data_IF_634231826026
#
_entry.id   IF_634231826026
#
_cell.length_a   1.000
_cell.length_b   1.000
_cell.length_c   1.000
_cell.angle_alpha   90.00
_cell.angle_beta   90.00
_cell.angle_gamma   90.00
#
_symmetry.space_group_name_H-M   'P 1'
#
loop_
_entity.id
_entity.type
_entity.pdbx_description
1 polymer ?
#
# COMPACT_ATOMS: atom_id res chain seq x y z
N UNK A 1 -11.14 24.23 -2.31
CA UNK A 1 -10.08 22.20 -1.55
C UNK A 1 -8.99 22.38 -2.35
N UNK A 2 -8.63 22.71 -3.43
CA UNK A 2 -7.49 22.43 -4.01
C UNK A 2 -6.59 22.86 -3.56
N UNK A 3 -6.13 24.44 -3.60
CA UNK A 3 -5.38 25.09 -2.89
C UNK A 3 -4.84 24.94 -1.34
N UNK A 4 -5.78 24.45 -0.84
CA UNK A 4 -5.89 23.91 0.91
C UNK A 4 -5.01 22.73 1.17
N UNK A 5 -5.02 22.04 -0.02
CA UNK A 5 -4.28 20.75 0.04
C UNK A 5 -2.93 20.92 -0.41
N UNK A 6 -2.57 21.93 -1.81
CA UNK A 6 -1.09 21.85 -1.97
C UNK A 6 -0.61 22.56 -1.15
N UNK A 7 -1.16 24.17 -0.51
CA UNK A 7 -0.73 24.68 0.61
C UNK A 7 -0.59 24.06 1.88
N UNK A 8 -0.77 22.70 2.16
CA UNK A 8 -0.93 22.18 3.56
C UNK A 8 0.45 22.11 3.80
N UNK A 9 0.60 22.75 5.39
CA UNK A 9 1.62 22.67 5.74
C UNK A 9 3.09 23.63 5.13
N UNK A 10 2.47 24.52 4.38
CA UNK A 10 3.25 25.70 3.75
C UNK A 10 3.40 27.08 4.46
N UNK A 11 2.69 27.22 5.36
CA UNK A 11 2.17 28.31 5.90
C UNK A 11 2.86 28.28 7.57
N UNK A 12 2.79 29.55 8.35
CA UNK A 12 3.10 29.68 9.97
C UNK A 12 1.74 29.01 10.77
N UNK A 13 1.56 28.45 11.58
CA UNK A 13 3.22 28.05 12.24
C UNK A 13 3.37 26.42 11.40
N UNK A 14 2.86 26.50 10.76
CA UNK A 14 3.19 24.84 10.35
C UNK A 14 4.04 24.71 9.09
N UNK A 15 4.55 26.02 9.04
CA UNK A 15 5.47 25.77 7.52
C UNK A 15 6.47 25.06 7.66
N UNK A 16 6.58 23.77 6.43
CA UNK A 16 7.55 22.64 6.69
C UNK A 16 9.02 23.49 5.75
N UNK A 17 8.74 24.87 5.16
CA UNK A 17 9.92 24.94 3.99
C UNK A 17 11.17 25.56 4.64
N UNK A 18 11.29 25.75 5.64
CA UNK A 18 12.59 26.06 6.61
C UNK A 18 13.51 24.22 7.15
N UNK A 19 12.21 23.62 7.50
CA UNK A 19 12.28 22.14 7.83
C UNK A 19 12.73 21.60 6.80
N UNK A 20 12.38 21.71 5.27
CA UNK A 20 13.12 21.17 3.99
C UNK A 20 14.31 21.55 3.54
N UNK A 21 14.36 22.80 4.30
CA UNK A 21 15.82 23.44 3.57
C UNK A 21 17.05 23.15 4.17
N UNK A 22 16.69 23.00 5.97
CA UNK A 22 17.62 22.45 6.94
C UNK A 22 18.00 21.24 6.84
N UNK A 23 16.81 20.31 6.48
CA UNK A 23 16.97 18.69 5.70
C UNK A 23 17.99 18.45 4.78
N UNK A 24 17.89 19.65 3.73
CA UNK A 24 18.67 19.03 2.57
C UNK A 24 20.21 19.72 2.88
N UNK A 25 20.02 20.44 3.40
CA UNK A 25 21.64 21.33 4.09
C UNK A 25 22.58 20.15 4.68
N UNK A 26 21.72 19.77 5.54
CA UNK A 26 22.04 18.12 6.79
C UNK A 26 22.58 17.51 5.55
N UNK A 27 21.81 16.89 4.97
CA UNK A 27 21.85 15.36 3.83
C UNK A 27 22.63 15.94 3.07
N UNK A 28 23.43 17.05 2.35
CA UNK A 28 24.70 17.65 1.81
C UNK A 28 25.62 17.52 2.66
N UNK A 29 25.58 18.00 4.08
CA UNK A 29 27.30 18.24 4.64
C UNK A 29 27.36 16.43 4.82
N UNK A 30 26.00 15.48 5.80
CA UNK A 30 26.65 14.56 5.84
C UNK A 30 27.28 13.86 5.21
N UNK A 31 26.95 13.97 2.89
CA UNK A 31 27.27 13.16 2.16
C UNK A 31 29.17 13.68 2.25
N UNK A 32 29.26 14.95 2.25
CA UNK A 32 30.14 15.71 2.42
C UNK A 32 31.64 15.09 3.44
N UNK A 33 30.54 14.72 4.68
CA UNK A 33 30.96 14.28 5.91
C UNK A 33 31.95 12.81 5.70
N UNK A 34 31.03 11.76 4.74
CA UNK A 34 31.37 10.70 4.07
C UNK A 34 32.26 10.10 2.83
N UNK A 35 32.73 11.51 2.42
CA UNK A 35 32.92 11.54 0.60
C UNK A 35 32.81 11.24 0.11
N UNK A 36 31.42 11.56 0.19
CA UNK A 36 30.41 11.32 -1.36
C UNK A 36 30.32 13.28 -2.04
N UNK A 37 29.33 13.21 -3.02
CA UNK A 37 29.35 14.37 -3.91
C UNK A 37 27.91 14.61 -3.13
N UNK A 38 27.27 13.41 -3.30
CA UNK A 38 25.77 14.27 -2.86
C UNK A 38 24.65 13.31 -1.71
N UNK A 39 23.86 13.28 -1.68
CA UNK A 39 23.39 12.66 -0.28
C UNK A 39 22.60 11.16 -1.53
N UNK A 40 22.25 11.25 -2.75
CA UNK A 40 21.65 10.51 -3.51
C UNK A 40 22.77 9.39 -3.55
N UNK A 41 23.92 10.13 -3.48
CA UNK A 41 24.97 8.53 -3.71
C UNK A 41 25.17 7.80 -2.20
N UNK A 42 24.98 8.59 -1.24
CA UNK A 42 24.82 8.43 0.47
C UNK A 42 23.48 7.17 -0.05
N UNK A 43 22.45 7.36 -0.61
CA UNK A 43 21.32 6.98 -0.47
C UNK A 43 21.16 5.76 -1.07
N UNK A 44 22.57 5.32 -2.44
CA UNK A 44 22.02 4.56 -3.01
C UNK A 44 22.96 3.49 -2.55
N UNK A 45 23.90 3.37 -0.87
CA UNK A 45 24.33 2.67 -0.93
C UNK A 45 23.66 1.12 -0.39
N UNK A 46 22.72 1.27 0.01
CA UNK A 46 22.00 0.04 0.60
C UNK A 46 20.54 -0.09 -0.67
N UNK A 47 20.89 0.50 -1.48
CA UNK A 47 19.92 0.02 -2.71
C UNK A 47 20.39 -0.60 -4.06
N UNK A 48 19.91 -1.19 -4.90
CA UNK A 48 20.26 -2.53 -5.90
C UNK A 48 20.77 -1.46 -6.93
N UNK A 49 20.01 0.13 -7.36
CA UNK A 49 20.66 0.52 -8.11
C UNK A 49 22.01 1.13 -8.12
N UNK A 50 22.89 0.77 -9.17
CA UNK A 50 24.11 0.99 -9.32
C UNK A 50 24.78 2.56 -9.52
N UNK A 51 23.87 3.40 -9.74
CA UNK A 51 24.72 4.76 -9.90
C UNK A 51 23.16 5.68 -9.38
N UNK A 52 23.57 6.90 -9.40
CA UNK A 52 22.68 8.14 -9.44
C UNK A 52 22.14 8.26 -10.92
N UNK A 53 23.53 8.48 -12.19
CA UNK A 53 22.99 8.33 -13.30
C UNK A 53 21.92 7.41 -13.75
N UNK A 54 22.23 5.88 -13.48
CA UNK A 54 21.54 4.76 -13.57
C UNK A 54 19.90 4.78 -13.52
N UNK A 55 19.62 5.84 -12.25
CA UNK A 55 18.29 6.02 -11.76
C UNK A 55 17.36 7.21 -12.62
N UNK A 56 18.43 8.25 -12.98
CA UNK A 56 18.15 9.54 -14.27
C UNK A 56 18.04 8.74 -15.55
N UNK A 57 18.76 7.88 -16.12
CA UNK A 57 18.49 7.25 -17.19
C UNK A 57 16.86 6.40 -16.97
N UNK A 58 16.85 5.89 -15.99
CA UNK A 58 15.61 5.01 -15.84
C UNK A 58 14.16 5.92 -15.76
N UNK A 59 14.08 6.85 -15.83
CA UNK A 59 13.12 8.31 -14.70
C UNK A 59 12.78 8.80 -16.23
N UNK A 60 14.29 9.23 -16.80
CA UNK A 60 14.24 9.89 -18.45
C UNK A 60 13.34 8.86 -19.36
N UNK A 61 13.64 7.94 -19.55
CA UNK A 61 13.58 7.07 -20.58
C UNK A 61 11.61 6.36 -19.98
N UNK A 62 11.44 6.65 -18.87
CA UNK A 62 9.69 6.36 -18.49
C UNK A 62 9.19 7.58 -18.79
N UNK A 63 9.95 8.68 -18.16
CA UNK A 63 9.06 10.07 -18.96
C UNK A 63 8.93 10.12 -20.39
N UNK A 64 9.59 9.92 -21.50
CA UNK A 64 10.37 10.18 -22.37
C UNK A 64 8.94 9.00 -23.11
N UNK A 65 8.97 8.20 -23.10
CA UNK A 65 7.66 6.75 -23.12
C UNK A 65 6.65 7.18 -22.87
N UNK A 66 6.11 7.58 -21.76
CA UNK A 66 4.84 8.75 -21.37
C UNK A 66 4.38 9.43 -21.60
N UNK A 67 5.37 10.38 -22.10
CA UNK A 67 5.30 12.03 -22.27
C UNK A 67 4.23 12.67 -23.47
N UNK A 68 4.28 11.45 -24.51
CA UNK A 68 3.42 11.30 -25.95
C UNK A 68 2.34 11.24 -25.63
N UNK A 69 1.66 9.69 -25.33
CA UNK A 69 0.35 9.70 -24.46
C UNK A 69 0.12 10.29 -23.17
N UNK A 70 0.69 11.19 -22.40
CA UNK A 70 -0.08 11.75 -21.81
C UNK A 70 -0.35 13.12 -21.86
N UNK A 71 0.39 13.96 -23.24
CA UNK A 71 -0.30 14.81 -23.94
C UNK A 71 -1.93 14.77 -24.64
N UNK A 72 -1.50 13.30 -25.22
CA UNK A 72 -2.58 13.16 -26.04
C UNK A 72 -4.22 12.83 -24.66
N UNK A 73 -3.89 12.13 -23.87
CA UNK A 73 -4.31 11.94 -22.31
C UNK A 73 -5.44 13.35 -22.07
N UNK A 74 -4.57 14.10 -21.97
CA UNK A 74 -4.68 15.30 -21.42
C UNK A 74 -5.46 16.36 -22.53
N UNK A 75 -5.36 16.14 -23.44
CA UNK A 75 -5.87 16.64 -25.03
C UNK A 75 -7.55 16.29 -25.20
N UNK A 76 -7.71 14.80 -24.91
CA UNK A 76 -8.90 14.14 -24.77
C UNK A 76 -9.49 14.24 -23.82
N UNK A 77 -9.30 14.75 -22.27
CA UNK A 77 -9.52 15.35 -21.07
C UNK A 77 -10.27 16.59 -21.61
N UNK A 78 -9.51 17.62 -22.03
CA UNK A 78 -9.81 18.98 -22.52
C UNK A 78 -10.81 19.20 -23.22
N UNK A 79 -10.62 18.51 -24.82
CA UNK A 79 -11.67 18.36 -25.64
C UNK A 79 -13.32 17.84 -24.99
N UNK A 80 -13.56 16.66 -24.44
CA UNK A 80 -14.45 16.77 -23.57
C UNK A 80 -14.76 17.43 -22.72
N UNK A 81 -14.20 17.95 -21.73
CA UNK A 81 -14.49 19.35 -21.16
C UNK A 81 -15.01 20.88 -21.54
N UNK A 82 -14.31 20.92 -23.03
CA UNK A 82 -15.43 21.82 -23.83
C UNK A 82 -16.42 21.62 -24.17
N UNK A 83 -16.69 20.26 -25.15
CA UNK A 83 -17.80 19.68 -25.42
C UNK A 83 -18.98 19.66 -24.39
N UNK A 84 -18.86 19.76 -23.12
CA UNK A 84 -19.56 19.49 -21.88
C UNK A 84 -19.81 20.66 -21.16
N UNK A 85 -19.31 21.82 -21.57
CA UNK A 85 -19.69 23.47 -21.49
C UNK A 85 -18.74 23.69 -20.64
N UNK A 86 -17.07 23.54 -20.02
CA UNK A 86 -16.29 24.29 -19.86
C UNK A 86 -15.39 25.48 -20.87
N UNK A 87 -15.28 26.54 -20.21
CA UNK A 87 -15.21 27.93 -21.23
C UNK A 87 -14.33 27.86 -21.38
N UNK A 88 -12.97 28.07 -19.83
CA UNK A 88 -11.55 28.71 -19.34
C UNK A 88 -11.10 27.19 -19.96
N UNK A 89 -9.53 27.56 -20.60
CA UNK A 89 -8.48 26.11 -19.98
C UNK A 89 -8.49 25.18 -19.02
N UNK A 90 -8.34 23.98 -19.03
CA UNK A 90 -8.46 23.14 -17.62
C UNK A 90 -7.24 23.46 -16.52
N UNK A 91 -7.86 24.07 -15.44
CA UNK A 91 -7.19 24.17 -14.32
C UNK A 91 -6.80 23.31 -13.65
N UNK A 92 -5.72 23.14 -12.65
CA UNK A 92 -5.07 21.52 -12.37
C UNK A 92 -6.40 20.87 -11.27
N UNK A 93 -6.74 21.72 -10.66
CA UNK A 93 -7.88 21.00 -9.77
C UNK A 93 -9.47 20.43 -10.70
N UNK A 94 -9.17 20.84 -12.25
CA UNK A 94 -10.29 20.53 -12.67
C UNK A 94 -10.22 18.86 -13.70
N UNK A 95 -8.52 18.43 -13.78
CA UNK A 95 -8.13 17.39 -14.47
C UNK A 95 -8.50 16.33 -13.89
N UNK A 96 -9.13 15.92 -12.35
CA UNK A 96 -9.65 14.98 -11.90
C UNK A 96 -10.89 15.10 -12.31
N UNK A 97 -11.93 15.72 -12.31
CA UNK A 97 -13.14 15.58 -12.42
C UNK A 97 -13.36 15.66 -14.11
N UNK A 98 -12.77 16.42 -14.76
CA UNK A 98 -13.29 16.02 -16.20
C UNK A 98 -12.66 14.61 -16.51
N UNK A 99 -11.28 14.56 -16.07
CA UNK A 99 -11.17 12.74 -16.20
C UNK A 99 -12.24 11.36 -15.74
N UNK A 100 -12.61 11.90 -14.64
CA UNK A 100 -13.80 10.76 -13.92
C UNK A 100 -14.99 11.10 -15.22
N UNK A 101 -15.47 12.29 -15.37
CA UNK A 101 -16.64 12.20 -16.46
C UNK A 101 -16.30 11.75 -17.65
N UNK A 102 -15.34 11.73 -18.40
CA UNK A 102 -14.55 11.11 -19.69
C UNK A 102 -14.46 9.94 -19.59
N UNK A 103 -13.96 9.29 -18.45
CA UNK A 103 -14.38 7.45 -17.57
C UNK A 103 -15.71 7.12 -18.20
N UNK A 104 -16.17 8.04 -17.44
CA UNK A 104 -17.80 7.56 -17.13
C UNK A 104 -18.69 7.41 -18.49
N UNK A 105 -18.60 8.44 -19.54
CA UNK A 105 -19.06 8.67 -20.54
C UNK A 105 -18.37 7.18 -21.83
N UNK A 106 -16.74 7.38 -21.80
CA UNK A 106 -16.31 6.01 -22.25
C UNK A 106 -16.52 5.05 -22.13
N UNK A 107 -16.78 4.68 -20.58
CA UNK A 107 -16.65 3.05 -20.54
C UNK A 107 -18.40 2.44 -19.37
N UNK A 108 -19.17 3.64 -19.20
CA UNK A 108 -20.11 3.44 -18.83
C UNK A 108 -20.22 2.93 -17.07
N UNK A 109 -19.09 3.36 -16.83
CA UNK A 109 -18.45 2.90 -15.58
C UNK A 109 -18.50 4.20 -14.34
N UNK A 110 -18.93 3.30 -13.12
CA UNK A 110 -19.01 4.76 -12.08
C UNK A 110 -18.22 3.60 -10.62
N UNK A 111 -17.18 4.48 -10.29
CA UNK A 111 -16.89 3.81 -9.56
C UNK A 111 -17.54 3.36 -8.50
N UNK A 112 -18.34 4.39 -7.85
CA UNK A 112 -19.30 3.80 -6.74
C UNK A 112 -20.53 2.43 -7.21
N UNK A 113 -20.39 2.65 -8.29
CA UNK A 113 -21.29 1.38 -8.02
C UNK A 113 -20.66 0.40 -8.19
N UNK A 114 -19.19 0.28 -7.83
CA UNK A 114 -18.79 -1.03 -7.94
C UNK A 114 -18.42 -1.48 -6.37
N UNK A 115 -18.38 -0.29 -5.36
CA UNK A 115 -18.37 -0.66 -3.77
C UNK A 115 -19.31 -1.77 -3.36
N UNK A 116 -20.69 -1.96 -3.69
CA UNK A 116 -21.85 -2.96 -3.23
C UNK A 116 -21.07 -4.54 -3.59
N UNK A 117 -19.77 -4.55 -4.41
CA UNK A 117 -19.20 -5.65 -4.79
C UNK A 117 -18.07 -5.89 -3.72
N UNK A 118 -17.65 -4.88 -2.96
CA UNK A 118 -16.59 -5.45 -2.65
C UNK A 118 -17.22 -4.95 -0.83
N UNK A 119 -17.40 -5.90 0.04
CA UNK A 119 -18.06 -5.94 1.15
C UNK A 119 -16.55 -6.21 1.82
N UNK A 120 -15.65 -5.69 2.93
CA UNK A 120 -14.47 -5.60 3.65
C UNK A 120 -14.45 -7.45 4.28
N UNK A 121 -15.93 -7.91 4.84
CA UNK A 121 -15.84 -9.30 5.01
C UNK A 121 -15.19 -9.88 4.10
N UNK A 122 -15.93 -10.30 2.62
CA UNK A 122 -15.77 -10.89 1.28
C UNK A 122 -14.45 -11.10 0.71
N UNK A 123 -14.19 -9.14 0.69
CA UNK A 123 -12.92 -8.97 0.06
C UNK A 123 -11.47 -9.73 1.33
N UNK A 124 -11.52 -9.92 2.58
CA UNK A 124 -10.84 -10.62 3.43
C UNK A 124 -10.54 -11.93 3.44
N UNK A 125 -12.08 -12.67 2.98
CA UNK A 125 -12.47 -13.57 3.13
C UNK A 125 -11.25 -14.25 1.78
N UNK A 126 -11.66 -13.46 0.81
CA UNK A 126 -11.16 -14.31 -0.95
C UNK A 126 -9.77 -13.89 -0.28
N UNK A 127 -9.46 -12.69 -0.15
CA UNK A 127 -7.82 -12.55 0.32
C UNK A 127 -7.24 -13.84 1.01
N UNK A 128 -7.74 -13.99 2.02
CA UNK A 128 -7.56 -15.61 2.64
C UNK A 128 -7.44 -16.86 1.97
N UNK A 129 -8.58 -17.02 1.28
CA UNK A 129 -8.29 -18.11 0.25
C UNK A 129 -7.43 -18.24 -0.65
N UNK A 130 -6.95 -16.79 -1.31
CA UNK A 130 -5.99 -16.73 -2.14
C UNK A 130 -4.54 -17.19 -1.44
N UNK A 131 -4.32 -16.78 -0.41
CA UNK A 131 -3.22 -16.64 0.30
C UNK A 131 -2.81 -18.66 0.95
N UNK A 132 -4.21 -19.04 0.96
CA UNK A 132 -4.12 -20.18 1.47
C UNK A 132 -3.69 -21.19 0.30
N UNK A 133 -4.66 -21.00 -1.19
CA UNK A 133 -3.94 -21.71 -2.47
C UNK A 133 -2.72 -21.09 -2.74
N UNK A 134 -2.22 -20.05 -3.09
CA UNK A 134 -0.94 -19.64 -3.36
C UNK A 134 0.31 -20.40 -2.47
N UNK A 135 0.34 -20.17 -0.89
CA UNK A 135 1.28 -19.91 -0.17
C UNK A 135 0.98 -21.01 0.80
N UNK A 136 0.09 -22.12 0.89
CA UNK A 136 -0.11 -22.79 1.58
C UNK A 136 -0.49 -22.39 3.20
N UNK A 137 -0.89 -21.36 3.18
CA UNK A 137 -0.93 -20.43 4.25
C UNK A 137 -2.73 -20.19 4.91
N UNK A 138 -3.26 -20.71 5.90
CA UNK A 138 -4.41 -20.69 6.59
C UNK A 138 -4.45 -19.11 7.22
N UNK A 139 -5.21 -17.87 7.04
CA UNK A 139 -5.33 -17.04 8.03
C UNK A 139 -6.55 -17.22 9.09
N UNK A 140 -6.56 -17.30 9.83
CA UNK A 140 -7.44 -17.31 11.25
C UNK A 140 -7.47 -16.03 12.11
N UNK A 141 -8.93 -15.90 12.32
CA UNK A 141 -9.24 -15.14 13.67
C UNK A 141 -8.76 -15.48 15.12
N UNK A 142 -8.13 -14.44 15.83
CA UNK A 142 -7.61 -14.74 17.10
C UNK A 142 -7.61 -14.10 17.83
N UNK A 143 -8.99 -13.34 18.00
CA UNK A 143 -9.26 -11.94 18.89
C UNK A 143 -9.08 -12.92 20.20
N UNK A 144 -8.93 -11.84 20.82
CA UNK A 144 -8.59 -12.19 22.88
C UNK A 144 -7.72 -13.04 22.48
N UNK A 145 -6.79 -13.23 22.31
CA UNK A 145 -5.25 -14.07 22.34
C UNK A 145 -4.27 -13.37 22.66
N UNK A 146 -4.16 -11.74 21.93
CA UNK A 146 -3.68 -10.39 22.59
C UNK A 146 -4.19 -9.18 23.01
N UNK A 147 -3.89 -8.74 23.65
CA UNK A 147 -4.44 -7.03 23.38
C UNK A 147 -4.46 -6.34 22.78
N UNK A 148 -5.24 -5.13 22.26
CA UNK A 148 -5.19 -4.69 21.31
C UNK A 148 -5.70 -2.91 21.99
N UNK A 149 -4.94 -2.05 20.70
CA UNK A 149 -4.64 -0.65 21.26
C UNK A 149 -6.26 -0.06 21.16
N UNK A 150 -7.14 -0.74 20.16
CA UNK A 150 -8.78 0.02 20.39
C UNK A 150 -9.72 -1.02 19.59
N UNK A 151 -10.77 -1.15 20.20
CA UNK A 151 -11.83 -2.05 20.02
C UNK A 151 -12.07 -2.56 18.69
N UNK A 152 -12.02 -1.82 17.53
CA UNK A 152 -12.32 -2.26 15.78
C UNK A 152 -10.68 -3.10 15.28
N UNK A 153 -9.50 -3.37 16.55
CA UNK A 153 -8.57 -3.98 16.13
C UNK A 153 -8.75 -5.47 15.79
N UNK A 154 -8.39 -6.20 14.73
CA UNK A 154 -8.80 -7.39 14.87
C UNK A 154 -7.22 -7.68 15.04
N UNK A 155 -7.33 -9.37 15.44
CA UNK A 155 -6.10 -10.11 15.48
C UNK A 155 -6.06 -11.31 15.04
N UNK A 156 -5.04 -11.87 14.25
CA UNK A 156 -4.98 -13.06 13.50
C UNK A 156 -3.95 -13.95 13.41
N UNK A 157 -4.00 -14.94 13.29
CA UNK A 157 -2.87 -16.21 12.70
C UNK A 157 -2.57 -16.92 11.78
N UNK A 158 -1.59 -16.69 10.98
CA UNK A 158 -1.00 -17.32 10.02
C UNK A 158 -0.16 -18.69 10.35
N UNK A 159 -0.96 -19.23 9.70
CA UNK A 159 -0.71 -21.16 9.89
C UNK A 159 -0.59 -22.29 8.59
N UNK A 160 1.08 -22.66 8.81
CA UNK A 160 1.66 -23.61 7.65
C UNK A 160 0.79 -24.82 7.30
N UNK A 161 -0.08 -24.73 6.73
CA UNK A 161 -1.15 -26.13 6.31
C UNK A 161 -0.46 -27.32 6.12
N UNK A 162 0.68 -27.48 5.11
CA UNK A 162 1.25 -28.27 4.48
C UNK A 162 2.52 -28.78 5.40
N UNK A 163 2.85 -28.33 6.26
CA UNK A 163 3.79 -28.28 7.64
C UNK A 163 3.03 -29.49 8.76
N UNK A 164 3.70 -30.52 9.40
CA UNK A 164 3.66 -30.89 10.65
C UNK A 164 2.79 -30.58 11.29
N UNK A 165 1.58 -30.51 11.68
CA UNK A 165 0.74 -29.99 12.70
C UNK A 165 0.48 -28.48 12.95
N UNK A 166 0.49 -28.17 11.40
CA UNK A 166 0.00 -27.05 10.67
C UNK A 166 0.38 -26.10 11.96
N UNK A 167 1.73 -25.81 11.79
CA UNK A 167 2.32 -24.71 13.24
C UNK A 167 1.91 -22.99 12.93
N UNK A 168 1.66 -22.65 13.64
CA UNK A 168 1.72 -21.01 13.73
C UNK A 168 2.95 -20.44 13.18
N UNK A 169 3.30 -19.59 12.44
CA UNK A 169 4.35 -19.23 11.34
C UNK A 169 4.29 -17.34 11.85
N UNK A 170 3.52 -16.92 11.68
CA UNK A 170 2.93 -15.82 11.65
C UNK A 170 1.86 -15.17 12.82
N UNK A 171 1.72 -13.77 13.25
CA UNK A 171 0.83 -13.00 13.72
C UNK A 171 0.34 -11.91 12.82
N UNK A 172 -0.48 -11.45 13.04
CA UNK A 172 -1.16 -9.91 12.37
C UNK A 172 -2.06 -9.54 13.13
N UNK A 173 -2.11 -7.93 13.49
CA UNK A 173 -3.21 -6.94 13.97
C UNK A 173 -3.67 -6.41 12.04
N UNK A 174 -5.02 -6.04 12.21
CA UNK A 174 -5.59 -5.74 11.33
C UNK A 174 -6.48 -4.09 11.91
N UNK A 175 -5.93 -3.05 11.45
CA UNK A 175 -6.95 -1.37 12.41
C UNK A 175 -7.33 -0.64 10.77
N UNK A 176 -8.65 -1.17 10.29
CA UNK A 176 -9.46 -1.01 9.26
C UNK A 176 -9.60 0.18 9.27
N UNK A 177 -9.97 1.17 10.08
CA UNK A 177 -11.17 2.32 9.92
C UNK A 177 -9.84 3.52 10.18
N UNK A 178 -10.56 4.71 9.39
CA UNK A 178 -10.09 6.08 10.03
C UNK A 178 -10.75 6.47 11.31
N UNK A 179 -9.08 7.35 11.98
CA UNK A 179 -9.81 7.88 13.15
C UNK A 179 -8.95 8.64 13.11
N UNK A 180 -9.50 10.15 12.51
CA UNK A 180 -9.30 11.51 12.18
C UNK A 180 -8.85 12.05 13.87
N UNK A 181 -7.59 12.87 13.46
CA UNK A 181 -6.91 13.29 14.20
C UNK A 181 -6.05 12.68 15.73
N UNK A 182 -6.12 10.92 15.82
CA UNK A 182 -6.23 9.77 16.49
C UNK A 182 -5.34 8.85 16.04
N UNK A 183 -5.68 8.88 14.23
CA UNK A 183 -4.67 7.77 13.25
C UNK A 183 -3.95 8.71 12.20
N UNK A 184 -3.02 8.07 12.11
CA UNK A 184 -2.41 8.85 10.74
C UNK A 184 -3.17 7.98 9.74
N UNK A 185 -3.28 9.20 8.34
CA UNK A 185 -4.16 8.48 7.80
C UNK A 185 -3.37 7.85 5.86
N UNK A 186 -4.25 6.90 5.55
CA UNK A 186 -3.33 6.40 4.28
C UNK A 186 -3.18 4.44 4.90
N UNK A 187 -2.75 3.97 4.18
CA UNK A 187 -1.95 2.65 3.84
C UNK A 187 -1.09 2.41 4.69
N UNK A 188 -0.62 1.34 5.39
CA UNK A 188 0.63 1.34 5.62
C UNK A 188 0.83 -0.09 6.44
N UNK A 189 1.98 -0.81 6.39
CA UNK A 189 2.34 -1.87 7.31
C UNK A 189 3.66 -1.16 8.16
N UNK A 190 3.34 -2.23 9.98
CA UNK A 190 4.04 -1.83 10.65
C UNK A 190 4.55 -3.35 10.97
N UNK A 191 6.07 -3.32 11.74
CA UNK A 191 6.38 -4.72 11.96
C UNK A 191 6.90 -4.75 13.27
N UNK A 192 5.81 -5.13 14.56
CA UNK A 192 6.18 -5.12 15.44
C UNK A 192 6.90 -5.86 16.29
N UNK A 193 7.62 -7.25 15.41
CA UNK A 193 8.89 -7.80 15.84
C UNK A 193 9.19 -9.00 14.33
N UNK A 194 10.17 -8.50 14.53
CA UNK A 194 10.25 -9.55 13.35
C UNK A 194 11.41 -11.08 13.85
N UNK A 195 11.22 -11.81 12.69
CA UNK A 195 11.21 -13.36 13.14
C UNK A 195 12.97 -13.49 13.67
N UNK A 196 13.49 -14.37 14.30
CA UNK A 196 14.50 -14.44 14.91
C UNK A 196 15.00 -15.65 15.89
N UNK A 197 16.00 -15.86 15.62
CA UNK A 197 16.65 -17.08 15.99
C UNK A 197 17.13 -17.07 17.18
N UNK A 198 17.63 -15.63 17.01
CA UNK A 198 19.07 -15.05 18.46
C UNK A 198 17.78 -15.14 19.66
N UNK A 199 16.53 -14.25 19.08
CA UNK A 199 15.42 -14.10 20.28
C UNK A 199 14.91 -15.48 20.54
N UNK A 200 14.77 -16.60 20.39
CA UNK A 200 14.32 -17.31 20.51
C UNK A 200 14.10 -17.84 21.85
N UNK A 201 13.16 -18.70 22.66
CA UNK A 201 12.53 -18.80 23.74
C UNK A 201 12.65 -20.31 23.90
N UNK A 202 12.61 -20.77 25.59
CA UNK A 202 12.10 -22.35 25.33
C UNK A 202 11.21 -22.71 24.77
N UNK A 203 10.17 -21.78 25.02
CA UNK A 203 9.21 -22.39 24.48
C UNK A 203 8.75 -22.66 22.92
N UNK A 204 9.78 -22.05 22.21
CA UNK A 204 10.01 -21.35 20.75
C UNK A 204 11.54 -21.47 20.28
N UNK A 205 11.64 -22.35 19.43
CA UNK A 205 12.93 -22.57 18.69
C UNK A 205 13.20 -21.37 17.79
N UNK A 206 12.09 -20.40 17.45
CA UNK A 206 12.29 -19.11 16.91
C UNK A 206 11.55 -18.33 17.20
N UNK A 207 11.84 -16.88 17.40
CA UNK A 207 10.81 -15.69 17.42
C UNK A 207 9.68 -15.60 16.13
N UNK A 208 8.34 -15.65 16.33
CA UNK A 208 7.49 -15.66 15.03
C UNK A 208 7.39 -14.26 15.17
N UNK A 209 7.21 -13.91 13.75
CA UNK A 209 6.74 -12.28 13.28
C UNK A 209 5.60 -11.78 13.57
N UNK A 210 5.38 -10.94 14.31
CA UNK A 210 4.25 -9.89 14.28
C UNK A 210 4.18 -8.49 13.74
N UNK A 211 3.18 -8.35 12.73
CA UNK A 211 3.26 -7.16 12.06
C UNK A 211 1.45 -6.45 12.17
N UNK A 212 1.79 -5.48 11.86
CA UNK A 212 0.37 -4.57 12.16
C UNK A 212 -0.34 -4.13 10.30
N UNK A 213 -1.43 -4.46 9.96
CA UNK A 213 -1.57 -4.04 8.55
C UNK A 213 -3.04 -2.68 9.08
N UNK A 214 -2.31 -1.40 8.74
CA UNK A 214 -3.21 -0.44 9.30
C UNK A 214 -3.73 0.30 7.90
N UNK A 215 -5.10 0.43 7.84
CA UNK A 215 -5.82 1.38 6.88
C UNK A 215 -6.51 2.18 6.96
N UNK A 216 -7.49 3.41 6.46
CA UNK A 216 -7.91 4.26 6.89
C UNK A 216 -9.27 4.23 6.17
N UNK A 217 -10.21 2.94 6.28
CA UNK A 217 -11.49 2.70 6.07
C UNK A 217 -12.38 3.44 6.15
N UNK A 218 -13.53 3.74 5.84
CA UNK A 218 -14.39 4.43 6.42
C UNK A 218 -15.07 3.72 7.72
N UNK A 219 -15.45 4.10 8.54
CA UNK A 219 -15.90 3.22 9.91
C UNK A 219 -17.52 2.88 9.14
N UNK A 220 -17.65 1.80 9.58
CA UNK A 220 -19.49 1.16 9.46
C UNK A 220 -20.31 2.15 9.88
N UNK A 221 -21.50 2.77 9.36
CA UNK A 221 -22.64 3.48 9.90
C UNK A 221 -24.06 2.63 10.33
N UNK A 222 -24.42 2.77 11.29
CA UNK A 222 -25.02 1.79 11.99
C UNK A 222 -24.74 0.30 11.55
N UNK A 223 -25.83 -0.63 11.47
CA UNK A 223 -25.25 -2.22 11.06
C UNK A 223 -25.18 -2.34 9.43
N UNK A 224 -24.87 -1.50 8.93
CA UNK A 224 -24.46 -1.71 7.18
C UNK A 224 -23.07 -2.17 7.29
N UNK A 225 -22.66 -3.27 5.96
CA UNK A 225 -21.75 -3.80 5.78
C UNK A 225 -20.32 -2.79 5.75
N UNK A 226 -19.07 -2.85 5.54
CA UNK A 226 -17.80 -1.47 5.02
C UNK A 226 -17.57 -1.83 3.98
N UNK A 227 -17.89 -1.06 2.69
CA UNK A 227 -17.68 -1.12 1.31
C UNK A 227 -16.80 -0.49 0.92
N UNK A 228 -15.81 -1.26 0.05
CA UNK A 228 -14.66 -1.35 0.12
C UNK A 228 -15.02 -0.67 -1.68
N UNK A 229 -13.92 0.42 -2.32
CA UNK A 229 -14.11 1.16 -3.49
C UNK A 229 -12.47 -0.17 -4.16
N UNK A 230 -12.65 -0.12 -5.43
CA UNK A 230 -11.91 -1.07 -6.32
C UNK A 230 -10.38 -0.09 -5.43
N UNK A 231 -10.26 0.40 -5.36
CA UNK A 231 -8.78 1.30 -5.09
C UNK A 231 -9.14 0.67 -3.46
N UNK A 232 -9.35 0.69 -2.59
CA UNK A 232 -9.27 0.22 -1.21
C UNK A 232 -8.57 -1.43 -0.98
N UNK A 233 -9.40 -1.88 -2.14
CA UNK A 233 -8.89 -3.21 -2.50
C UNK A 233 -7.35 -3.51 -2.72
N UNK A 234 -7.12 -2.74 -3.83
CA UNK A 234 -6.00 -2.89 -4.35
C UNK A 234 -4.54 -2.63 -3.05
N UNK A 235 -4.81 -1.43 -2.47
CA UNK A 235 -4.26 -1.18 -1.49
C UNK A 235 -4.42 -1.94 -0.47
N UNK A 236 -5.24 -2.68 0.42
CA UNK A 236 -5.06 -3.28 1.11
C UNK A 236 -4.57 -5.10 0.53
N UNK A 237 -4.78 -4.78 -0.37
CA UNK A 237 -3.54 -6.23 -1.52
C UNK A 237 -2.09 -5.61 -1.04
N UNK A 238 -1.43 -5.15 -1.33
CA UNK A 238 -0.42 -3.94 -1.57
C UNK A 238 0.06 -3.87 -0.08
N UNK A 239 -0.61 -3.64 1.23
CA UNK A 239 -0.31 -3.63 2.23
C UNK A 239 0.14 -5.05 3.29
N UNK A 240 -0.72 -6.42 2.65
CA UNK A 240 -0.82 -7.22 2.75
C UNK A 240 0.45 -7.92 1.92
N UNK A 241 1.10 -8.00 1.34
CA UNK A 241 2.55 -8.23 0.47
C UNK A 241 3.01 -7.95 1.09
N UNK A 242 3.65 -6.81 1.61
CA UNK A 242 4.45 -6.78 3.02
C UNK A 242 4.22 -7.60 4.06
N UNK A 243 3.24 -7.91 4.81
CA UNK A 243 2.89 -8.58 5.65
C UNK A 243 3.45 -9.76 5.66
N UNK A 244 2.84 -10.55 4.07
CA UNK A 244 3.10 -11.94 3.73
C UNK A 244 4.90 -11.74 3.69
N UNK A 245 5.71 -10.87 3.17
CA UNK A 245 6.89 -10.67 3.37
C UNK A 245 7.83 -11.39 4.54
N UNK A 246 7.60 -10.23 5.81
CA UNK A 246 7.43 -10.63 7.36
C UNK A 246 6.82 -11.98 7.69
N UNK A 247 5.93 -12.36 7.32
CA UNK A 247 5.72 -13.86 7.54
C UNK A 247 6.33 -15.14 6.93
N UNK A 248 6.51 -14.73 5.90
CA UNK A 248 7.56 -16.20 5.21
C UNK A 248 8.93 -15.84 5.28
N UNK A 249 9.50 -14.73 5.61
CA UNK A 249 10.54 -14.74 5.74
C UNK A 249 11.26 -16.03 6.18
N UNK A 250 12.18 -17.03 5.74
CA UNK A 250 13.02 -17.66 6.39
C UNK A 250 14.30 -17.55 6.90
N UNK A 251 14.61 -16.08 7.07
CA UNK A 251 16.08 -15.55 7.60
C UNK A 251 16.05 -15.45 8.77
N UNK A 252 16.81 -16.27 9.54
CA UNK A 252 17.22 -16.27 10.61
C UNK A 252 17.78 -15.26 11.86
N UNK A 253 18.27 -14.18 11.34
CA UNK A 253 18.63 -12.75 12.10
C UNK A 253 17.82 -11.75 11.60
N UNK A 254 17.29 -11.22 12.84
CA UNK A 254 16.75 -10.25 12.95
C UNK A 254 16.55 -9.05 12.00
N UNK A 255 17.99 -8.63 11.59
CA UNK A 255 18.56 -7.87 10.80
C UNK A 255 17.70 -7.96 9.38
N UNK A 256 18.06 -9.20 9.20
CA UNK A 256 17.24 -9.80 7.40
C UNK A 256 16.08 -10.33 7.30
N UNK A 257 15.55 -10.38 8.41
CA UNK A 257 14.16 -11.25 8.38
C UNK A 257 13.20 -10.03 8.64
N UNK A 258 13.47 -8.90 8.70
CA UNK A 258 12.61 -7.48 8.67
C UNK A 258 11.90 -7.35 7.02
N UNK A 259 11.12 -6.96 6.73
CA UNK A 259 10.41 -6.25 5.57
C UNK A 259 10.97 -5.49 5.20
N UNK A 260 11.99 -4.78 6.30
CA UNK A 260 12.79 -3.36 5.29
C UNK A 260 14.14 -4.24 5.37
N UNK A 261 14.98 -5.38 5.80
CA UNK A 261 16.14 -6.25 5.24
C UNK A 261 16.61 -6.68 4.04
N UNK A 262 15.99 -5.81 3.32
CA UNK A 262 16.31 -5.68 1.94
C UNK A 262 17.04 -4.22 1.09
N UNK A 263 17.53 -4.40 0.03
CA UNK A 263 17.37 -2.93 -0.78
C UNK A 263 16.41 -2.43 -0.93
N UNK A 264 16.29 -1.01 -0.26
CA UNK A 264 14.73 -0.08 -0.69
C UNK A 264 14.36 -0.34 -1.92
N UNK A 265 14.54 -0.18 -2.87
CA UNK A 265 14.21 -0.07 -4.00
C UNK A 265 13.74 -1.49 -4.85
N UNK A 266 13.90 -2.18 -3.71
CA UNK A 266 13.17 -3.67 -4.21
C UNK A 266 12.48 -4.21 -2.86
N UNK A 267 11.99 -3.42 -2.39
CA UNK A 267 11.05 -3.71 -1.12
C UNK A 267 9.41 -3.51 -1.59
N UNK A 268 9.01 -2.60 -2.59
CA UNK A 268 7.70 -2.84 -3.14
C UNK A 268 7.52 -4.22 -3.98
N UNK A 269 8.58 -5.19 -4.16
CA UNK A 269 8.16 -6.31 -5.39
C UNK A 269 7.06 -7.08 -4.91
N UNK A 270 7.22 -7.39 -3.49
CA UNK A 270 5.72 -8.28 -3.05
C UNK A 270 4.67 -7.80 -2.71
N UNK A 271 4.57 -6.10 -2.62
CA UNK A 271 3.44 -5.67 -2.32
C UNK A 271 3.16 -5.31 -3.89
N UNK A 272 3.77 -5.12 -4.71
CA UNK A 272 2.98 -5.02 -5.94
C UNK A 272 2.94 -6.25 -6.73
N UNK A 273 3.70 -7.20 -6.63
CA UNK A 273 2.93 -8.59 -7.27
C UNK A 273 2.31 -8.95 -6.88
N UNK A 274 1.28 -8.63 -5.30
CA UNK A 274 0.16 -9.52 -4.54
C UNK A 274 -1.19 -8.36 -5.41
N UNK A 275 -0.82 -7.00 -5.30
CA UNK A 275 -1.46 -6.10 -6.08
C UNK A 275 -1.94 -6.33 -7.42
N UNK A 276 -1.16 -7.00 -8.29
CA UNK A 276 -1.34 -7.21 -9.74
C UNK A 276 -2.52 -8.58 -9.66
N UNK A 277 -2.54 -9.33 -8.94
CA UNK A 277 -3.83 -9.78 -8.85
C UNK A 277 -5.40 -9.45 -8.66
N UNK A 278 -5.08 -8.38 -8.33
CA UNK A 278 -7.06 -7.45 -8.01
C UNK A 278 -7.32 -7.31 -9.41
N UNK A 279 -6.42 -7.15 -10.77
CA UNK A 279 -7.13 -7.33 -12.07
C UNK A 279 -6.76 -7.93 -13.03
N UNK A 280 -6.05 -9.55 -12.20
CA UNK A 280 -6.08 -10.87 -13.40
C UNK A 280 -7.13 -11.69 -13.43
N UNK A 281 -7.49 -11.21 -14.79
CA UNK A 281 -8.82 -12.22 -15.68
C UNK A 281 -8.98 -13.32 -14.94
N UNK A 282 -8.25 -14.38 -15.05
CA UNK A 282 -8.25 -15.88 -14.49
C UNK A 282 -8.14 -15.92 -13.33
N UNK A 283 -7.77 -15.04 -12.17
CA UNK A 283 -7.82 -15.21 -10.78
C UNK A 283 -8.65 -14.43 -10.46
N UNK A 284 -9.52 -13.46 -11.07
CA UNK A 284 -11.06 -12.98 -10.26
C UNK A 284 -11.43 -13.50 -9.46
N UNK A 285 -11.51 -14.88 -9.80
CA UNK A 285 -12.56 -15.50 -8.70
C UNK A 285 -11.81 -15.76 -7.52
N UNK A 286 -10.81 -15.63 -7.67
CA UNK A 286 -10.43 -15.97 -6.01
C UNK A 286 -9.98 -14.61 -5.23
N UNK A 287 -10.09 -14.20 -5.59
CA UNK A 287 -9.96 -12.53 -4.72
C UNK A 287 -11.49 -11.87 -4.36
N UNK A 288 -11.89 -12.43 -5.88
CA UNK A 288 -13.25 -11.73 -5.50
C UNK A 288 -13.91 -13.10 -6.23
N UNK A 289 -14.78 -13.61 -5.35
CA UNK A 289 -15.82 -14.73 -4.48
C UNK A 289 -16.99 -13.97 -5.97
N UNK A 290 -17.11 -15.02 -6.84
CA UNK A 290 -18.33 -15.04 -7.93
C UNK A 290 -19.41 -13.90 -7.26
N UNK A 291 -19.49 -13.01 -8.00
CA UNK A 291 -20.61 -12.38 -7.96
C UNK A 291 -21.74 -12.78 -8.87
N UNK A 292 -22.95 -13.73 -8.77
CA UNK A 292 -23.48 -13.40 -9.64
C UNK A 292 -23.93 -12.40 -9.75
N UNK A 293 -24.40 -11.87 -10.61
CA UNK A 293 -24.94 -10.64 -10.97
C UNK A 293 -26.46 -11.02 -10.81
N UNK A 294 -27.29 -10.30 -9.85
CA UNK A 294 -28.80 -10.09 -10.03
C UNK A 294 -29.10 -9.96 -10.99
N UNK A 295 -30.07 -10.83 -11.50
CA UNK A 295 -30.85 -10.79 -12.96
C UNK A 295 -31.25 -9.43 -13.80
#
# INVERSE_FOLDING_TARGET
>A
MFDAQTHKAAVPPHDNTPIMEEMLRLRHELAQLLGYNSYAEVSLLDKTAPSVSAVEALIFDLRDKCLAISKVEMAEVADFALKHGQEEPLEEFDIAYWTQQLRQARYNFDGEQLKPYFPMTKVLSGLFDFVLELFGIRVEPADGVQETWHPDVQFFQMRAVEAPGEPVIAQFFMDPYARPGDKRHGCWNEVVVSRSKVLRTELASVRLPVFALMNTLTPPVDDKPVLMSHREVELLLHNFGYGLRAALSSADYTAASQPYGIEWDAVEIPSMFLRMFCTSRRKRHLVLISFQCPP
#
